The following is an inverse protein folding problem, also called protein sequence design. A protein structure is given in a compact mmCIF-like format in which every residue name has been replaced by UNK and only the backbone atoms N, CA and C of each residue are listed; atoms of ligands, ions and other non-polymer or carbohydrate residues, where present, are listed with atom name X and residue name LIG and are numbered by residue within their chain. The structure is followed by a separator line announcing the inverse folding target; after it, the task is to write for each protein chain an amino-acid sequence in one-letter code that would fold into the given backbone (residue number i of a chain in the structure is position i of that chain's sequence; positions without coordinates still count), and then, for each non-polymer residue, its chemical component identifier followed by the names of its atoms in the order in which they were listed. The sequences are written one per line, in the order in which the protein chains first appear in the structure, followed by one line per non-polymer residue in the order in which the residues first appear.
data_IF_557396004103
#
_entry.id   IF_557396004103
#
_cell.length_a   1.000
_cell.length_b   1.000
_cell.length_c   1.000
_cell.angle_alpha   90.00
_cell.angle_beta   90.00
_cell.angle_gamma   90.00
#
_symmetry.space_group_name_H-M   'P 1'
#
loop_
_entity.id
_entity.type
_entity.pdbx_description
1 polymer ?
#
# COMPACT_ATOMS: atom_id res chain seq x y z
N UNK A 1 -16.51 4.23 23.95
CA UNK A 1 -16.08 5.19 23.84
C UNK A 1 -14.27 5.51 23.37
N UNK A 2 -13.40 5.09 23.88
CA UNK A 2 -12.15 5.43 23.79
C UNK A 2 -11.73 4.66 22.66
N UNK A 3 -11.98 3.95 21.95
CA UNK A 3 -11.89 3.25 20.44
C UNK A 3 -12.26 4.28 19.71
N UNK A 4 -13.01 4.83 19.79
CA UNK A 4 -13.96 5.56 19.05
C UNK A 4 -13.38 7.51 18.84
N UNK A 5 -12.17 7.59 19.97
CA UNK A 5 -11.58 8.88 19.86
C UNK A 5 -10.43 8.38 19.45
N UNK A 6 -9.86 7.66 19.62
CA UNK A 6 -8.46 6.87 18.47
C UNK A 6 -9.13 6.65 17.01
N UNK A 7 -10.04 6.26 16.39
CA UNK A 7 -10.32 5.50 15.49
C UNK A 7 -11.76 6.61 15.10
N UNK A 8 -11.69 7.55 15.22
CA UNK A 8 -12.65 8.73 14.75
C UNK A 8 -13.19 8.86 12.73
N UNK A 9 -12.29 8.09 12.27
CA UNK A 9 -13.53 7.29 10.84
C UNK A 9 -13.61 5.77 10.90
N UNK A 10 -13.49 5.24 12.30
CA UNK A 10 -14.36 3.86 11.96
C UNK A 10 -15.25 3.84 12.14
N UNK A 11 -16.50 3.20 11.20
CA UNK A 11 -17.56 3.16 10.94
C UNK A 11 -17.65 1.66 12.42
N UNK A 12 -19.10 1.15 12.76
CA UNK A 12 -19.21 0.52 14.06
C UNK A 12 -18.85 -0.83 14.08
N UNK A 13 -19.15 -1.23 12.86
CA UNK A 13 -18.49 -2.62 12.51
C UNK A 13 -16.81 -3.32 12.92
N UNK A 14 -16.08 -2.17 12.74
CA UNK A 14 -14.83 -2.00 12.53
C UNK A 14 -14.47 -1.73 14.14
N UNK A 15 -15.37 -1.31 14.70
CA UNK A 15 -14.80 -0.85 16.15
C UNK A 15 -15.00 -2.18 16.91
N UNK A 16 -16.25 -2.62 16.59
CA UNK A 16 -16.63 -4.44 16.70
C UNK A 16 -15.66 -5.31 16.87
N UNK A 17 -14.79 -5.45 15.90
CA UNK A 17 -13.54 -6.29 15.66
C UNK A 17 -11.87 -5.86 16.62
N UNK A 18 -12.22 -4.42 16.91
CA UNK A 18 -11.31 -3.96 17.83
C UNK A 18 -11.51 -4.20 19.32
N UNK A 19 -12.82 -4.16 19.42
CA UNK A 19 -13.28 -4.37 20.93
C UNK A 19 -13.19 -6.42 21.15
N UNK A 20 -13.73 -6.49 19.75
CA UNK A 20 -13.47 -8.11 20.19
C UNK A 20 -12.14 -8.86 20.38
N UNK A 21 -10.60 -7.96 19.77
CA UNK A 21 -9.33 -8.68 19.68
C UNK A 21 -9.23 -8.13 20.83
N UNK A 22 -9.94 -7.49 22.05
CA UNK A 22 -9.53 -6.14 23.50
C UNK A 22 -10.11 -7.48 24.13
N UNK A 23 -10.78 -9.01 23.71
CA UNK A 23 -11.50 -9.92 24.43
C UNK A 23 -13.11 -9.10 25.19
N UNK A 24 -13.45 -8.24 24.70
CA UNK A 24 -14.94 -7.67 24.79
C UNK A 24 -15.83 -8.01 23.41
N UNK A 25 -16.56 -9.36 23.95
CA UNK A 25 -17.49 -10.19 23.00
C UNK A 25 -18.71 -9.47 22.99
N UNK A 26 -19.57 -8.19 22.26
CA UNK A 26 -19.97 -7.65 22.21
C UNK A 26 -21.09 -7.96 21.03
N UNK A 27 -22.30 -8.04 21.08
CA UNK A 27 -23.21 -8.55 19.63
C UNK A 27 -22.99 -6.93 19.10
N UNK A 28 -23.17 -6.95 17.48
CA UNK A 28 -23.11 -5.92 16.83
C UNK A 28 -24.16 -4.91 16.97
N UNK A 29 -25.25 -5.57 17.17
CA UNK A 29 -26.50 -4.62 17.43
C UNK A 29 -26.31 -3.52 18.60
N UNK A 30 -25.79 -4.21 19.41
CA UNK A 30 -25.13 -3.51 20.86
C UNK A 30 -24.39 -2.49 20.52
N UNK A 31 -23.48 -2.54 19.71
CA UNK A 31 -22.26 -1.60 19.10
C UNK A 31 -22.93 -0.88 18.22
N UNK A 32 -23.58 -1.03 18.11
CA UNK A 32 -24.40 0.08 16.32
C UNK A 32 -25.18 0.63 17.40
N UNK A 33 -26.47 0.27 18.00
CA UNK A 33 -26.90 1.33 18.83
C UNK A 33 -26.15 2.16 19.79
N UNK A 34 -25.20 1.87 20.53
CA UNK A 34 -24.11 2.72 21.49
C UNK A 34 -23.96 3.57 20.24
N UNK A 35 -23.03 3.51 19.20
CA UNK A 35 -22.30 4.37 18.12
C UNK A 35 -23.58 5.35 17.41
N UNK A 36 -24.74 4.93 17.16
CA UNK A 36 -25.73 5.88 16.87
C UNK A 36 -26.25 6.88 17.50
N UNK A 37 -26.79 6.00 19.20
CA UNK A 37 -26.83 6.88 20.24
C UNK A 37 -25.50 8.35 20.83
N UNK A 38 -24.46 7.53 20.49
CA UNK A 38 -23.22 8.88 20.84
C UNK A 38 -23.19 9.91 19.30
N UNK A 39 -24.03 9.74 18.61
CA UNK A 39 -23.46 10.58 17.31
C UNK A 39 -22.69 10.02 16.71
N UNK A 40 -21.77 8.96 16.95
CA UNK A 40 -20.45 9.16 15.95
C UNK A 40 -20.91 8.19 14.68
N UNK A 41 -22.49 8.16 13.63
CA UNK A 41 -22.63 8.03 12.64
C UNK A 41 -21.71 8.58 11.60
N UNK A 42 -20.90 8.04 10.85
CA UNK A 42 -20.03 8.98 9.76
C UNK A 42 -21.03 9.28 8.49
N UNK A 43 -21.15 10.10 8.07
CA UNK A 43 -21.21 10.88 6.69
C UNK A 43 -20.92 10.05 5.63
N UNK A 44 -21.81 9.15 5.14
CA UNK A 44 -21.48 8.32 3.74
C UNK A 44 -21.70 9.24 2.39
N UNK A 45 -20.63 9.60 2.31
CA UNK A 45 -20.66 10.29 0.37
C UNK A 45 -22.04 9.33 -0.13
N UNK A 46 -22.67 10.16 -0.99
CA UNK A 46 -23.50 9.54 -1.93
C UNK A 46 -23.17 8.39 -3.56
N UNK A 47 -22.82 7.58 -2.89
CA UNK A 47 -22.34 7.35 -4.58
C UNK A 47 -22.58 7.62 -5.58
N UNK A 48 -22.22 7.92 -6.74
CA UNK A 48 -22.68 8.52 -7.78
C UNK A 48 -22.89 6.94 -8.11
N UNK A 49 -23.88 7.05 -9.26
CA UNK A 49 -24.25 5.72 -10.13
C UNK A 49 -23.13 5.82 -11.24
N UNK A 50 -22.49 5.13 -11.49
CA UNK A 50 -21.57 5.22 -12.52
C UNK A 50 -22.25 3.65 -13.41
N UNK A 51 -22.44 3.76 -14.48
CA UNK A 51 -22.73 3.25 -15.64
C UNK A 51 -21.59 2.10 -15.38
N UNK A 52 -21.38 0.50 -15.37
CA UNK A 52 -20.46 -0.38 -15.48
C UNK A 52 -19.87 -0.43 -16.88
N UNK A 53 -19.64 0.56 -17.54
CA UNK A 53 -19.22 0.04 -19.30
C UNK A 53 -17.43 0.01 -19.07
N UNK A 54 -17.50 -1.46 -18.98
CA UNK A 54 -15.31 -1.54 -19.32
C UNK A 54 -15.49 -3.53 -19.35
N UNK A 55 -14.06 -3.87 -19.83
CA UNK A 55 -13.37 -4.93 -19.30
C UNK A 55 -13.75 -5.49 -18.52
N UNK A 56 -14.23 -6.83 -17.69
CA UNK A 56 -14.35 -7.00 -16.34
C UNK A 56 -12.82 -7.05 -16.02
N UNK A 57 -12.11 -6.22 -14.57
CA UNK A 57 -10.85 -6.21 -13.91
C UNK A 57 -10.38 -8.18 -13.76
N UNK A 58 -9.51 -8.32 -14.15
CA UNK A 58 -8.74 -9.86 -14.17
C UNK A 58 -8.87 -10.17 -12.42
N UNK A 59 -9.74 -11.22 -12.36
CA UNK A 59 -9.90 -11.68 -11.02
C UNK A 59 -8.62 -12.54 -10.27
N UNK A 60 -8.12 -11.59 -9.46
CA UNK A 60 -6.24 -12.00 -8.66
C UNK A 60 -7.16 -12.99 -7.71
N UNK A 61 -6.10 -14.00 -7.70
CA UNK A 61 -6.13 -15.14 -6.63
C UNK A 61 -4.65 -15.59 -5.87
N UNK A 62 -3.79 -14.69 -6.25
CA UNK A 62 -2.52 -14.92 -5.14
C UNK A 62 -1.60 -13.52 -5.36
N UNK A 63 -1.03 -13.38 -4.16
CA UNK A 63 0.03 -12.62 -3.67
C UNK A 63 0.51 -12.20 -4.95
N UNK A 64 1.49 -10.91 -4.97
CA UNK A 64 2.38 -10.26 -6.43
C UNK A 64 1.64 -10.96 -7.33
N UNK A 65 0.43 -11.06 -7.84
CA UNK A 65 -0.08 -11.21 -9.48
C UNK A 65 -0.21 -9.66 -9.66
N UNK A 66 -0.27 -8.80 -9.45
CA UNK A 66 -0.64 -7.56 -9.79
C UNK A 66 -0.48 -6.18 -8.17
N UNK A 67 0.39 -5.48 -8.75
CA UNK A 67 0.85 -4.70 -7.81
C UNK A 67 0.21 -3.05 -8.05
N UNK A 68 -0.39 -2.41 -7.32
CA UNK A 68 -1.08 -1.05 -7.81
C UNK A 68 -0.16 -0.46 -7.34
N UNK A 69 0.33 1.13 -8.28
CA UNK A 69 1.59 2.28 -8.27
C UNK A 69 0.35 3.12 -8.32
N UNK A 70 0.59 4.63 -7.69
CA UNK A 70 -0.09 5.61 -7.54
C UNK A 70 0.95 6.54 -6.46
N UNK A 71 0.70 8.16 -7.15
CA UNK A 71 1.35 9.11 -6.25
C UNK A 71 -0.35 10.19 -5.07
N UNK A 72 -0.19 10.25 -4.29
CA UNK A 72 -0.86 11.00 -3.40
C UNK A 72 0.06 12.70 -3.51
N UNK A 73 -0.86 13.58 -3.27
CA UNK A 73 -0.21 14.87 -2.85
C UNK A 73 -0.62 15.57 -1.21
N UNK A 74 -0.02 16.05 -0.92
CA UNK A 74 0.05 17.08 0.31
C UNK A 74 0.58 17.83 0.57
N UNK A 75 0.43 19.30 1.46
CA UNK A 75 1.41 20.19 1.74
C UNK A 75 1.98 20.18 3.37
N UNK A 76 3.21 20.63 3.61
CA UNK A 76 3.67 20.40 5.16
C UNK A 76 3.34 22.11 5.44
N UNK A 77 3.19 22.46 6.44
CA UNK A 77 3.09 23.74 7.26
C UNK A 77 3.90 24.98 6.44
N UNK A 78 4.97 24.71 5.83
CA UNK A 78 5.58 25.69 5.32
C UNK A 78 5.13 25.93 4.12
N UNK A 79 3.92 25.14 3.59
CA UNK A 79 3.07 25.50 1.93
C UNK A 79 3.92 24.86 1.18
N UNK A 80 5.36 24.12 1.23
CA UNK A 80 6.11 23.19 0.28
C UNK A 80 4.95 21.70 0.60
N UNK A 81 4.87 21.41 -1.20
CA UNK A 81 4.13 20.45 -1.70
C UNK A 81 4.98 18.79 -1.05
N UNK A 82 4.36 18.47 -0.77
CA UNK A 82 4.64 16.89 -0.62
C UNK A 82 4.04 16.01 -1.63
N UNK A 83 5.29 14.86 -1.97
CA UNK A 83 4.01 13.78 -2.74
C UNK A 83 4.93 12.59 -2.20
N UNK A 84 3.67 11.35 -2.17
CA UNK A 84 3.56 10.08 -1.37
C UNK A 84 3.23 8.88 -2.39
N UNK A 85 4.66 8.15 -2.72
CA UNK A 85 4.66 7.03 -3.22
C UNK A 85 3.36 5.85 -2.69
N UNK A 86 2.89 5.49 -3.47
CA UNK A 86 2.23 4.54 -2.58
C UNK A 86 2.24 2.76 -3.35
N UNK A 87 2.35 1.83 -3.14
CA UNK A 87 2.65 0.67 -4.00
C UNK A 87 1.92 -0.34 -2.88
N UNK A 88 0.92 -1.06 -3.86
CA UNK A 88 -0.02 -1.64 -2.96
C UNK A 88 -0.16 -3.09 -3.69
N UNK A 89 -0.28 -4.27 -3.05
CA UNK A 89 -0.54 -5.25 -3.69
C UNK A 89 -2.30 -5.64 -3.55
N UNK A 90 -2.51 -6.32 -5.32
CA UNK A 90 -3.80 -5.53 -5.32
C UNK A 90 -4.53 -7.06 -4.63
N UNK A 91 -4.36 -8.04 -4.39
CA UNK A 91 -4.93 -9.09 -3.96
C UNK A 91 -5.24 -8.82 -2.35
N UNK A 92 -3.80 -8.67 -2.02
CA UNK A 92 -3.49 -9.14 -0.20
C UNK A 92 -4.12 -7.61 0.34
N UNK A 93 -4.22 -6.36 -0.47
CA UNK A 93 -4.17 -5.30 0.24
C UNK A 93 -3.26 -4.58 0.57
N UNK A 94 -2.40 -5.02 1.12
CA UNK A 94 -0.80 -4.79 1.97
C UNK A 94 -0.51 -3.88 0.78
N UNK A 95 -0.12 -2.35 1.98
CA UNK A 95 0.47 -1.47 1.65
C UNK A 95 2.16 -1.77 1.76
N UNK A 96 2.61 -2.45 0.46
CA UNK A 96 4.18 -2.88 0.69
C UNK A 96 4.87 -1.62 0.62
N UNK A 97 4.84 -0.35 0.18
CA UNK A 97 5.47 0.76 0.26
C UNK A 97 4.44 1.97 -0.07
N UNK A 98 5.26 2.52 1.23
CA UNK A 98 4.08 4.15 1.34
C UNK A 98 5.70 5.51 1.53
N UNK A 99 5.81 5.97 0.92
CA UNK A 99 7.54 7.00 0.50
C UNK A 99 7.06 8.18 0.29
N UNK A 100 7.32 8.97 1.24
CA UNK A 100 7.34 10.92 1.22
C UNK A 100 8.26 11.37 1.08
N UNK A 101 7.69 12.34 0.41
CA UNK A 101 9.46 13.32 -0.57
C UNK A 101 8.64 14.30 -1.07
N UNK A 102 9.58 15.26 -1.58
CA UNK A 102 8.85 16.59 -2.32
C UNK A 102 9.05 15.96 -3.58
N UNK A 103 9.73 14.94 -4.02
CA UNK A 103 9.61 14.97 -5.78
C UNK A 103 9.76 13.41 -5.86
N UNK A 104 9.81 12.94 -7.00
CA UNK A 104 10.27 11.49 -7.63
C UNK A 104 10.49 11.48 -8.73
N UNK A 105 12.05 11.16 -8.85
CA UNK A 105 12.48 10.94 -10.03
C UNK A 105 12.18 9.35 -9.92
N UNK A 106 11.88 8.76 -11.62
CA UNK A 106 11.59 7.64 -12.21
C UNK A 106 12.73 6.23 -10.98
N UNK A 107 14.45 6.97 -11.07
CA UNK A 107 15.23 6.30 -10.42
C UNK A 107 15.10 6.04 -8.79
N UNK A 108 14.09 7.22 -8.13
CA UNK A 108 13.87 6.73 -7.01
C UNK A 108 12.67 5.68 -6.82
N UNK A 109 11.78 5.81 -7.67
CA UNK A 109 10.59 4.75 -7.77
C UNK A 109 11.15 3.37 -7.98
N UNK A 110 12.24 3.19 -9.04
CA UNK A 110 12.95 1.66 -9.16
C UNK A 110 13.67 1.64 -8.30
N UNK A 111 14.44 2.37 -7.29
CA UNK A 111 15.15 1.78 -6.07
C UNK A 111 14.22 1.05 -4.77
N UNK A 112 12.63 1.92 -4.52
CA UNK A 112 11.95 1.58 -3.85
C UNK A 112 10.72 -0.02 -4.29
N UNK A 113 10.84 0.26 -5.35
CA UNK A 113 10.28 -0.93 -5.82
C UNK A 113 11.69 -2.14 -5.82
N UNK A 114 12.87 -2.04 -5.95
CA UNK A 114 13.65 -2.95 -5.26
C UNK A 114 13.86 -3.59 -4.46
N UNK A 115 13.32 -2.56 -3.58
CA UNK A 115 13.59 -2.90 -1.93
C UNK A 115 12.20 -3.47 -1.82
N UNK A 116 11.18 -3.36 -2.04
CA UNK A 116 9.85 -4.49 -1.96
C UNK A 116 10.16 -5.50 -2.89
N UNK A 117 10.66 -5.98 -3.86
CA UNK A 117 11.09 -7.12 -4.36
C UNK A 117 11.96 -7.72 -3.84
N UNK A 118 12.90 -7.43 -3.51
CA UNK A 118 14.02 -7.95 -2.34
C UNK A 118 13.04 -8.66 -1.24
N UNK A 119 12.01 -7.93 -0.21
CA UNK A 119 11.46 -8.12 0.59
C UNK A 119 10.48 -9.42 0.44
N UNK A 120 9.60 -8.93 -1.20
CA UNK A 120 8.52 -9.71 -1.02
C UNK A 120 8.42 -10.52 -2.00
N UNK A 121 9.39 -10.81 -2.74
CA UNK A 121 9.71 -11.08 -4.51
C UNK A 121 8.67 -10.53 -5.38
N UNK A 122 9.25 -10.46 -6.95
CA UNK A 122 8.74 -9.86 -7.57
C UNK A 122 7.38 -9.95 -8.35
N UNK A 123 6.16 -9.16 -8.74
CA UNK A 123 5.15 -9.35 -8.93
C UNK A 123 5.00 -9.56 -10.46
N UNK A 124 4.13 -10.29 -11.09
CA UNK A 124 3.39 -10.28 -12.29
C UNK A 124 3.91 -9.51 -13.08
N UNK A 125 3.11 -8.39 -12.32
CA UNK A 125 2.01 -7.16 -13.41
C UNK A 125 2.56 -5.51 -12.21
N UNK A 126 2.51 -4.94 -13.13
CA UNK A 126 2.32 -3.58 -12.28
C UNK A 126 1.39 -2.44 -12.54
N UNK A 127 -0.02 -1.95 -12.41
CA UNK A 127 -0.78 -1.16 -12.77
C UNK A 127 -0.09 0.26 -12.10
N UNK A 128 -0.25 1.21 -12.54
CA UNK A 128 0.21 2.69 -12.46
C UNK A 128 -0.50 3.48 -13.26
N UNK A 129 -0.91 4.80 -13.49
CA UNK A 129 -0.94 5.65 -14.11
C UNK A 129 -0.13 6.30 -15.35
N UNK A 130 -0.21 7.12 -16.23
CA UNK A 130 0.27 7.68 -17.17
C UNK A 130 1.58 8.81 -16.66
N UNK A 131 1.98 8.83 -15.53
CA UNK A 131 2.93 9.32 -14.95
C UNK A 131 4.35 9.54 -15.70
N UNK A 132 4.99 11.18 -15.67
CA UNK A 132 6.15 10.94 -16.72
C UNK A 132 7.05 9.82 -15.98
N UNK A 133 7.06 10.25 -14.72
CA UNK A 133 7.85 8.72 -13.49
C UNK A 133 7.75 7.51 -14.16
N UNK A 134 6.47 7.08 -14.28
CA UNK A 134 6.07 5.60 -14.73
C UNK A 134 5.96 5.35 -16.71
N UNK A 135 6.44 6.65 -16.98
CA UNK A 135 6.64 6.38 -18.49
C UNK A 135 7.82 6.71 -19.01
N UNK A 136 8.74 6.80 -18.18
CA UNK A 136 10.06 7.10 -18.37
C UNK A 136 10.89 6.07 -19.15
N UNK A 137 12.03 6.60 -20.21
CA UNK A 137 12.64 5.16 -20.57
C UNK A 137 13.26 4.72 -19.79
N UNK A 138 13.49 5.05 -18.64
CA UNK A 138 13.97 4.56 -17.14
C UNK A 138 13.75 3.11 -16.81
N UNK A 139 12.17 3.63 -16.37
CA UNK A 139 11.60 2.77 -16.04
C UNK A 139 10.77 1.41 -16.42
N UNK A 140 11.05 1.89 -18.12
CA UNK A 140 10.48 1.01 -18.96
C UNK A 140 11.15 -0.20 -18.85
N UNK A 141 12.52 0.15 -18.99
CA UNK A 141 14.03 -0.61 -19.02
C UNK A 141 14.12 -1.50 -17.91
N UNK A 142 14.01 -1.00 -16.74
CA UNK A 142 13.82 -1.56 -15.39
C UNK A 142 12.75 -3.06 -15.37
N UNK A 143 11.41 -2.50 -15.93
CA UNK A 143 10.39 -3.32 -15.78
C UNK A 143 10.70 -4.40 -16.38
N UNK A 144 11.42 -4.30 -17.74
CA UNK A 144 11.59 -5.09 -18.60
C UNK A 144 12.69 -6.07 -18.29
N UNK A 145 13.82 -5.47 -17.86
CA UNK A 145 14.75 -6.27 -17.05
C UNK A 145 14.46 -6.92 -15.94
N UNK A 146 13.26 -6.71 -15.45
CA UNK A 146 12.49 -7.35 -14.05
C UNK A 146 11.65 -8.63 -14.69
N UNK A 147 10.99 -8.14 -15.91
CA UNK A 147 10.30 -8.95 -16.59
C UNK A 147 8.87 -8.81 -16.16
N UNK A 148 8.42 -7.52 -15.74
CA UNK A 148 6.99 -7.35 -14.78
C UNK A 148 6.56 -6.61 -16.16
N UNK A 149 4.83 -7.31 -16.48
CA UNK A 149 4.29 -6.63 -17.33
C UNK A 149 3.40 -5.30 -16.93
N UNK A 150 3.65 -4.01 -17.20
CA UNK A 150 3.47 -2.07 -17.27
C UNK A 150 2.34 -2.21 -17.61
N UNK A 151 1.08 -2.09 -16.66
CA UNK A 151 -0.35 -2.28 -16.60
C UNK A 151 -0.37 -0.52 -17.02
N UNK A 152 -0.45 -0.07 -17.87
CA UNK A 152 -1.05 1.24 -17.83
C UNK A 152 -2.82 1.64 -17.62
N UNK A 153 -3.56 2.73 -16.89
CA UNK A 153 -4.45 2.91 -16.86
C UNK A 153 -4.61 3.73 -18.04
N UNK A 154 -6.21 3.58 -18.62
CA UNK A 154 -6.68 4.24 -19.64
C UNK A 154 -7.31 5.37 -19.87
N UNK A 155 -6.87 6.48 -20.72
CA UNK A 155 -7.32 7.97 -20.18
C UNK A 155 -8.84 7.46 -20.10
N UNK A 156 -9.46 8.33 -19.27
CA UNK A 156 -10.76 8.34 -18.73
C UNK A 156 -11.42 7.23 -18.62
N UNK A 157 -10.82 6.06 -17.70
CA UNK A 157 -10.70 4.44 -17.47
C UNK A 157 -10.40 4.83 -16.21
N UNK A 158 -10.70 5.82 -14.69
CA UNK A 158 -9.86 5.94 -13.50
C UNK A 158 -10.61 4.63 -12.53
N UNK A 159 -11.58 3.74 -13.27
CA UNK A 159 -12.21 2.40 -12.48
C UNK A 159 -11.41 1.40 -12.32
N UNK A 160 -10.24 1.50 -13.45
CA UNK A 160 -9.16 0.56 -13.79
C UNK A 160 -8.39 0.24 -12.65
N UNK A 161 -7.78 1.24 -11.92
CA UNK A 161 -7.18 1.65 -10.42
C UNK A 161 -8.14 1.67 -9.34
N UNK A 162 -9.05 1.21 -9.19
CA UNK A 162 -10.16 1.11 -8.23
C UNK A 162 -9.19 0.89 -6.60
N UNK A 163 -8.54 -0.38 -6.83
CA UNK A 163 -7.85 -1.19 -5.74
C UNK A 163 -6.94 0.03 -4.59
N UNK A 164 -6.18 0.93 -5.54
CA UNK A 164 -5.44 1.80 -5.21
C UNK A 164 -6.17 3.18 -4.70
N UNK A 165 -7.81 3.36 -5.56
CA UNK A 165 -7.66 4.68 -5.33
C UNK A 165 -8.51 4.14 -4.09
N UNK A 166 -9.18 3.15 -3.88
CA UNK A 166 -10.22 3.24 -2.46
C UNK A 166 -8.93 3.59 -1.38
N UNK A 167 -7.56 2.52 -1.46
CA UNK A 167 -6.58 2.97 -0.59
C UNK A 167 -6.12 4.34 0.13
N UNK A 168 -6.05 5.04 -1.49
CA UNK A 168 -5.77 6.84 -1.58
C UNK A 168 -7.20 7.11 -0.93
N UNK A 169 -8.35 6.98 -0.87
CA UNK A 169 -9.19 7.36 -0.29
C UNK A 169 -9.27 7.15 1.37
N UNK A 170 -8.50 6.15 1.82
CA UNK A 170 -8.12 5.77 3.32
C UNK A 170 -7.22 6.52 3.72
N UNK A 171 -6.13 6.87 3.05
CA UNK A 171 -5.13 7.72 3.27
C UNK A 171 -5.46 9.10 3.07
N UNK A 172 -5.87 9.57 2.85
CA UNK A 172 -6.59 10.92 3.18
C UNK A 172 -7.38 11.48 3.73
N UNK A 173 -8.55 10.14 3.91
CA UNK A 173 -9.27 10.57 5.35
C UNK A 173 -8.65 10.12 6.40
N UNK A 174 -7.73 8.68 6.70
CA UNK A 174 -7.45 8.47 8.34
C UNK A 174 -6.14 9.55 8.49
N UNK A 175 -5.37 9.51 7.32
CA UNK A 175 -3.87 10.38 7.93
C UNK A 175 -3.70 11.30 7.57
N UNK A 176 -3.85 12.19 6.26
CA UNK A 176 -3.79 13.40 5.33
C UNK A 176 -4.31 14.07 6.22
N UNK A 177 -5.70 14.35 6.23
CA UNK A 177 -6.67 15.16 6.70
C UNK A 177 -6.83 14.95 7.98
N UNK A 178 -6.45 14.30 8.70
CA UNK A 178 -6.66 14.05 10.04
C UNK A 178 -5.03 14.18 11.12
N UNK A 179 -4.01 14.85 10.14
CA UNK A 179 -2.68 14.87 10.77
C UNK A 179 -2.35 16.58 9.93
N UNK A 180 -1.51 17.31 10.96
CA UNK A 180 -0.97 18.52 10.65
C UNK A 180 0.44 17.82 10.67
N UNK A 181 1.42 18.25 9.54
CA UNK A 181 2.72 17.90 9.22
C UNK A 181 3.89 19.25 9.33
N UNK A 182 4.41 19.28 10.19
CA UNK A 182 5.09 20.20 10.00
C UNK A 182 6.27 20.96 9.13
N UNK A 183 6.92 19.33 9.09
CA UNK A 183 7.80 19.57 7.96
C UNK A 183 7.99 18.10 7.21
N UNK A 184 8.53 18.12 6.20
CA UNK A 184 9.46 16.55 5.44
C UNK A 184 9.38 15.44 6.29
N UNK A 185 10.21 15.53 7.88
CA UNK A 185 10.73 14.65 8.51
C UNK A 185 9.24 13.92 9.81
N UNK A 186 8.61 15.10 10.08
CA UNK A 186 7.40 14.62 10.55
C UNK A 186 6.08 13.91 9.92
N UNK A 187 6.17 14.64 8.58
CA UNK A 187 4.73 13.89 7.26
C UNK A 187 5.53 12.26 7.25
N UNK A 188 7.22 11.84 7.20
CA UNK A 188 7.55 10.58 7.01
C UNK A 188 7.06 9.72 7.93
N UNK A 189 7.28 10.34 9.03
CA UNK A 189 7.40 9.56 10.77
C UNK A 189 5.74 9.40 10.22
N UNK A 190 4.98 10.12 10.44
CA UNK A 190 3.32 9.82 10.86
C UNK A 190 2.76 8.72 9.35
N UNK A 191 3.32 9.44 8.10
CA UNK A 191 2.96 8.48 7.53
C UNK A 191 3.31 7.05 7.45
N UNK A 192 4.27 6.60 7.49
CA UNK A 192 5.01 5.47 8.09
C UNK A 192 4.09 4.74 9.18
N UNK A 193 3.87 5.50 10.34
CA UNK A 193 2.85 5.54 11.29
C UNK A 193 1.60 4.35 10.83
N UNK A 194 0.54 5.71 10.07
CA UNK A 194 -0.06 4.91 9.47
C UNK A 194 -0.03 3.41 8.64
N UNK A 195 1.04 3.84 7.87
CA UNK A 195 1.27 2.71 6.93
C UNK A 195 1.14 1.38 7.73
N UNK A 196 1.78 1.45 9.14
CA UNK A 196 2.08 0.41 10.11
C UNK A 196 0.50 -0.09 10.67
N UNK A 197 0.13 0.82 11.46
CA UNK A 197 -1.32 0.48 11.28
C UNK A 197 -2.34 -0.13 10.31
N UNK A 198 -1.92 0.48 8.62
CA UNK A 198 -3.07 0.07 8.17
C UNK A 198 -2.98 -1.61 7.70
N UNK A 199 -1.62 -1.72 7.75
CA UNK A 199 -1.64 -3.52 7.80
C UNK A 199 -1.39 -4.22 8.96
N UNK A 200 -1.37 -3.87 9.95
CA UNK A 200 -1.58 -4.72 11.62
C UNK A 200 -2.30 -4.53 11.98
N UNK A 201 -3.41 -3.50 11.55
CA UNK A 201 -4.21 -3.04 13.01
C UNK A 201 -5.45 -3.19 12.40
N UNK A 202 -5.51 -2.47 10.95
CA UNK A 202 -6.76 -1.85 10.56
C UNK A 202 -7.58 -3.52 10.08
N UNK A 203 -9.24 -3.19 10.57
CA UNK A 203 -10.07 -4.38 9.81
C UNK A 203 -10.41 -3.74 8.19
N UNK A 204 -10.13 -4.66 7.56
CA UNK A 204 -10.95 -4.83 6.34
C UNK A 204 -12.23 -5.33 5.84
N UNK A 205 -12.67 -4.92 5.43
CA UNK A 205 -13.92 -5.70 4.98
C UNK A 205 -14.10 -6.53 4.03
N UNK A 206 -13.25 -6.16 2.56
CA UNK A 206 -12.74 -7.29 2.04
C UNK A 206 -11.89 -8.24 2.71
N UNK A 207 -11.74 -8.63 3.48
CA UNK A 207 -10.76 -9.62 4.06
C UNK A 207 -11.12 -10.21 4.74
N UNK A 208 -12.77 -10.26 5.35
CA UNK A 208 -13.32 -10.77 5.99
C UNK A 208 -12.88 -10.39 7.80
N UNK A 209 -12.74 -8.86 7.84
CA UNK A 209 -12.04 -7.68 8.89
C UNK A 209 -11.01 -8.32 9.21
N UNK A 210 -10.05 -9.22 8.65
CA UNK A 210 -8.61 -9.23 8.78
C UNK A 210 -8.17 -7.82 8.66
N UNK A 211 -6.76 -8.09 8.97
CA UNK A 211 -5.69 -6.86 8.48
C UNK A 211 -5.09 -7.38 7.37
N UNK A 212 -4.45 -6.92 6.51
CA UNK A 212 -3.67 -7.22 5.27
C UNK A 212 -2.58 -8.42 5.63
N UNK A 213 -1.73 -7.65 6.68
CA UNK A 213 -0.74 -9.26 7.17
C UNK A 213 -1.26 -10.41 7.65
N UNK A 214 -2.54 -10.04 8.39
CA UNK A 214 -2.99 -11.56 8.91
C UNK A 214 -3.52 -12.52 7.57
N UNK A 215 -4.42 -11.46 6.56
CA UNK A 215 -4.53 -11.92 5.76
C UNK A 215 -3.58 -12.85 4.88
N UNK A 216 -2.38 -11.71 4.15
CA UNK A 216 -1.15 -12.21 3.71
C UNK A 216 -0.45 -13.39 4.45
N UNK A 217 -0.64 -13.58 6.02
CA UNK A 217 0.38 -14.72 6.57
C UNK A 217 -0.70 -15.78 6.31
N UNK A 218 -1.85 -15.85 6.88
CA UNK A 218 -2.83 -16.89 6.17
C UNK A 218 -2.38 -17.77 4.55
N UNK A 219 -1.94 -16.90 3.88
CA UNK A 219 -1.82 -17.12 2.65
C UNK A 219 -0.46 -18.01 2.51
N UNK A 220 0.18 -17.11 3.13
CA UNK A 220 1.31 -17.67 3.31
C UNK A 220 1.66 -19.34 3.51
N UNK A 221 1.09 -19.68 5.28
CA UNK A 221 0.79 -20.93 6.05
C UNK A 221 0.23 -21.80 5.51
N UNK A 222 -1.00 -21.22 4.27
CA UNK A 222 -1.31 -22.59 3.02
C UNK A 222 -0.72 -22.75 2.11
N UNK A 223 0.36 -21.78 1.61
CA UNK A 223 1.12 -22.32 0.62
C UNK A 223 1.75 -23.08 0.87
N UNK A 224 2.34 -22.80 2.67
CA UNK A 224 3.78 -23.38 2.77
C UNK A 224 3.88 -24.82 2.99
N UNK A 225 3.00 -25.54 2.37
CA UNK A 225 3.64 -27.34 2.00
C UNK A 225 4.09 -27.56 0.59
N UNK A 226 4.43 -26.76 0.08
CA UNK A 226 4.97 -26.88 -1.57
C UNK A 226 6.42 -26.13 -1.82
N UNK A 227 6.92 -25.06 -0.84
CA UNK A 227 7.89 -23.89 -1.36
C UNK A 227 9.09 -23.95 -0.01
N UNK A 228 9.72 -25.14 0.60
CA UNK A 228 10.88 -24.93 1.49
C UNK A 228 11.49 -24.47 0.49
N UNK A 229 12.15 -23.26 0.27
CA UNK A 229 13.36 -22.51 -0.61
C UNK A 229 13.92 -21.66 -0.64
N UNK A 230 13.98 -21.05 0.28
CA UNK A 230 14.33 -19.64 0.41
C UNK A 230 15.82 -19.55 1.24
N UNK A 231 17.03 -20.01 0.53
CA UNK A 231 18.30 -19.65 0.94
C UNK A 231 18.40 -17.96 1.27
N UNK A 232 19.51 -18.29 2.68
CA UNK A 232 19.70 -17.12 3.37
C UNK A 232 20.77 -16.69 2.56
N UNK A 233 20.90 -16.23 1.75
CA UNK A 233 22.15 -15.85 0.92
C UNK A 233 22.98 -14.61 1.74
N UNK A 234 23.84 -15.65 2.22
CA UNK A 234 25.01 -14.60 3.75
C UNK A 234 25.90 -13.74 2.44
N UNK A 235 26.36 -12.37 3.27
CA UNK A 235 27.36 -11.74 2.83
C UNK A 235 28.41 -12.62 1.87
N UNK A 236 29.34 -12.02 0.62
CA UNK A 236 30.28 -12.81 0.29
C UNK A 236 30.71 -10.80 -0.17
N UNK A 237 31.27 -10.16 0.50
CA UNK A 237 32.50 -9.18 0.34
C UNK A 237 33.47 -10.01 -0.06
N UNK A 238 33.80 -10.37 -0.74
CA UNK A 238 34.95 -10.39 -1.75
C UNK A 238 35.50 -9.15 -2.27
N UNK A 239 36.55 -8.81 -2.08
CA UNK A 239 37.75 -7.84 -1.91
C UNK A 239 38.23 -8.52 -3.42
N UNK A 240 38.23 -8.28 -4.62
CA UNK A 240 39.25 -8.67 -6.00
C UNK A 240 40.12 -7.78 -5.79
N UNK A 241 41.52 -8.16 -5.68
CA UNK A 241 42.89 -7.72 -5.67
C UNK A 241 42.78 -7.66 -7.45
N UNK A 242 42.88 -6.11 -7.76
CA UNK A 242 43.55 -6.13 -9.36
C UNK A 242 45.09 -6.62 -9.48
N UNK A 243 45.53 -7.81 -10.31
CA UNK A 243 47.05 -7.62 -11.08
C UNK A 243 47.56 -6.59 -11.57
N UNK A 244 48.91 -6.02 -11.16
CA UNK A 244 49.39 -4.75 -11.59
C UNK A 244 50.07 -5.59 -13.11
N UNK A 245 49.97 -4.91 -14.20
CA UNK A 245 50.85 -5.51 -15.49
C UNK A 245 52.09 -4.98 -15.22
N UNK A 246 53.30 -5.66 -15.77
CA UNK A 246 54.87 -5.81 -15.94
C UNK A 246 54.71 -4.89 -16.90
N UNK A 247 55.93 -3.78 -16.43
CA UNK A 247 56.58 -2.65 -17.44
C UNK A 247 57.89 -3.73 -17.76
N UNK A 248 58.15 -3.71 -19.06
CA UNK A 248 59.56 -4.14 -20.07
C UNK A 248 60.22 -3.07 -20.57
N UNK A 249 60.92 -3.02 -20.10
CA UNK A 249 62.00 -2.19 -20.55
C UNK A 249 61.99 -1.90 -22.04
#
# INVERSE_FOLDING_TARGET
MRLSREKPRYGYRRLQVLLEREGERVNHKRVYRVYREAGLCLKRKKRKHCVRSGVPLRRLTAANQEWALDFAHDVVAAGRTIRVLSVVDAFTRECLALEVDTGFASRRVTRVLDEVIAARGRPEAIRCDNGPELTSRHFLAWALEWKIDLRHIQPGRPMQNGHVESFHGKLREECLRASWFSNLFDARAKITGWRKEYNEVRPHSSLDYRTPNEFAEALRTASGGKDAGFACLENAHGVSHFPTAPTTS
#
